data_IF_236386248893
#
_entry.id   IF_236386248893
#
_cell.length_a   1.000
_cell.length_b   1.000
_cell.length_c   1.000
_cell.angle_alpha   90.00
_cell.angle_beta   90.00
_cell.angle_gamma   90.00
#
_symmetry.space_group_name_H-M   'P 1'
#
loop_
_entity.id
_entity.type
_entity.pdbx_description
1 polymer ?
#
# COMPACT_ATOMS: atom_id res chain seq x y z
N UNK A 1 0.70 -11.07 -13.83
CA UNK A 1 0.27 -10.94 -12.67
C UNK A 1 1.14 -9.43 -12.73
N UNK A 2 -0.19 -8.47 -11.66
CA UNK A 2 0.26 -7.89 -10.84
C UNK A 2 0.69 -7.63 -9.42
N UNK A 3 1.40 -6.85 -9.00
CA UNK A 3 1.70 -6.73 -7.37
C UNK A 3 1.93 -5.42 -7.29
N UNK A 4 1.43 -4.86 -5.90
CA UNK A 4 1.68 -3.94 -5.48
C UNK A 4 2.26 -4.23 -3.66
N UNK A 5 3.23 -3.15 -3.36
CA UNK A 5 3.68 -3.29 -2.07
C UNK A 5 4.07 -1.87 -1.43
N UNK A 6 3.75 -1.54 -0.31
CA UNK A 6 4.31 -0.18 0.13
C UNK A 6 5.71 -0.15 0.37
N UNK A 7 6.39 0.94 0.03
CA UNK A 7 7.82 1.19 0.16
C UNK A 7 8.07 1.73 1.72
N UNK A 8 9.52 1.05 1.78
CA UNK A 8 9.83 1.18 3.07
C UNK A 8 10.09 2.66 3.48
N UNK A 9 9.03 2.85 4.72
CA UNK A 9 9.15 4.28 4.84
C UNK A 9 10.79 4.58 5.57
N UNK A 10 10.30 5.86 5.87
CA UNK A 10 11.60 6.19 6.64
C UNK A 10 12.02 5.22 7.99
N UNK A 11 13.43 4.97 8.50
CA UNK A 11 13.43 3.86 9.79
C UNK A 11 12.59 4.70 11.01
N UNK A 12 12.62 5.97 11.12
CA UNK A 12 12.13 7.05 12.14
C UNK A 12 10.56 6.79 12.07
N UNK A 13 9.66 6.26 10.90
CA UNK A 13 8.58 6.64 10.90
C UNK A 13 8.18 5.31 11.14
N UNK A 14 7.34 5.53 12.75
CA UNK A 14 6.02 4.84 13.38
C UNK A 14 5.49 3.34 12.93
N UNK A 15 5.08 3.91 12.09
CA UNK A 15 3.88 3.96 11.09
C UNK A 15 3.77 3.05 10.24
N UNK A 16 2.95 1.80 9.85
CA UNK A 16 2.58 0.52 8.85
C UNK A 16 2.05 0.92 8.00
N UNK A 17 2.21 0.85 7.24
CA UNK A 17 1.37 0.72 5.78
C UNK A 17 0.90 -0.64 5.22
N UNK A 18 -0.35 -0.68 4.94
CA UNK A 18 -0.88 -1.68 4.40
C UNK A 18 -0.97 -1.70 2.64
N UNK A 19 -1.08 -2.46 2.02
CA UNK A 19 -1.26 -2.46 0.43
C UNK A 19 -2.04 -3.60 0.05
N UNK A 20 -3.48 -2.90 -0.93
CA UNK A 20 -4.17 -4.03 -0.90
C UNK A 20 -4.72 -3.99 -2.32
N UNK A 21 -4.52 -4.57 -2.96
CA UNK A 21 -4.88 -5.06 -4.63
C UNK A 21 -6.02 -5.56 -4.47
N UNK A 22 -7.23 -4.75 -4.97
CA UNK A 22 -9.38 -5.31 -5.01
C UNK A 22 -9.52 -5.71 -5.97
N UNK A 23 -8.62 -4.84 -7.05
CA UNK A 23 -9.44 -5.63 -8.47
C UNK A 23 -8.70 -5.30 -9.25
N UNK A 24 -8.38 -6.08 -10.17
CA UNK A 24 -7.52 -5.99 -11.63
C UNK A 24 -8.18 -6.62 -12.77
N UNK A 25 -8.25 -5.72 -13.85
CA UNK A 25 -9.37 -6.00 -14.94
C UNK A 25 -7.74 -5.31 -16.43
N UNK A 26 -8.15 -6.14 -17.11
CA UNK A 26 -7.42 -5.69 -18.54
C UNK A 26 -6.54 -4.87 -18.67
N UNK A 27 -7.35 -3.41 -17.82
CA UNK A 27 -6.95 -1.83 -18.60
C UNK A 27 -6.44 -1.73 -17.53
N UNK A 28 -7.03 -1.57 -15.89
CA UNK A 28 -7.00 -0.91 -14.62
C UNK A 28 -6.97 -2.15 -13.59
N UNK A 29 -6.35 -1.82 -12.68
CA UNK A 29 -5.49 -2.35 -11.30
C UNK A 29 -6.37 -0.90 -9.94
N UNK A 30 -7.08 -1.88 -9.34
CA UNK A 30 -7.43 -1.05 -8.43
C UNK A 30 -6.80 -0.83 -6.77
N UNK A 31 -5.79 0.28 -5.97
CA UNK A 31 -5.07 -0.58 -5.06
C UNK A 31 -5.44 0.63 -3.68
N UNK A 32 -5.48 -0.36 -3.27
CA UNK A 32 -6.17 0.88 -1.68
C UNK A 32 -4.76 0.71 -0.64
N UNK A 33 -4.86 1.71 -0.16
CA UNK A 33 -3.56 2.11 0.64
C UNK A 33 -4.04 2.63 2.43
N UNK A 34 -3.54 1.83 3.58
CA UNK A 34 -3.61 2.39 4.12
C UNK A 34 -2.81 2.42 5.21
N UNK A 35 -2.95 3.23 6.42
CA UNK A 35 -1.64 3.52 7.30
C UNK A 35 -2.11 3.84 8.83
N UNK A 36 -1.34 2.94 9.37
CA UNK A 36 -1.85 3.19 11.34
C UNK A 36 -1.41 4.45 11.70
N UNK A 37 -2.10 5.12 12.50
CA UNK A 37 -1.97 6.68 12.98
C UNK A 37 -1.15 6.13 14.22
N UNK A 38 -0.35 7.19 14.81
CA UNK A 38 0.55 7.01 16.34
C UNK A 38 -0.33 7.32 17.27
N UNK A 39 0.10 6.11 17.81
CA UNK A 39 -0.74 6.12 19.32
C UNK A 39 -0.57 7.30 20.45
N UNK A 40 -1.77 7.61 20.80
CA UNK A 40 -1.91 8.76 21.52
C UNK A 40 -1.75 7.96 23.36
N UNK A 41 -1.44 6.74 23.15
CA UNK A 41 -1.75 5.95 24.74
C UNK A 41 -1.24 4.30 24.08
N UNK A 42 -2.20 3.17 25.25
CA UNK A 42 -1.24 2.01 25.16
C UNK A 42 -2.40 0.93 24.21
N UNK A 43 -3.11 1.71 23.30
CA UNK A 43 -3.96 0.56 22.61
C UNK A 43 -3.68 0.23 21.18
N UNK A 44 -4.63 -0.23 20.37
CA UNK A 44 -4.15 -0.60 19.04
C UNK A 44 -3.95 0.41 18.49
N UNK A 45 -3.26 0.42 17.40
CA UNK A 45 -3.09 1.41 16.33
C UNK A 45 -4.15 1.79 15.48
N UNK A 46 -4.99 2.89 15.24
CA UNK A 46 -6.11 2.48 14.17
C UNK A 46 -5.78 2.61 12.80
N UNK A 47 -6.20 2.20 11.87
CA UNK A 47 -6.02 2.02 10.25
C UNK A 47 -6.72 2.50 9.44
N UNK A 48 -6.05 3.85 8.99
CA UNK A 48 -6.64 4.91 8.13
C UNK A 48 -6.45 4.98 7.05
N UNK A 49 -7.15 5.15 5.57
CA UNK A 49 -6.21 5.59 4.35
C UNK A 49 -5.21 6.68 4.47
N UNK A 50 -4.51 6.15 3.88
CA UNK A 50 -3.07 6.81 3.73
C UNK A 50 -2.98 7.92 3.86
N UNK A 51 -3.35 8.65 2.89
CA UNK A 51 -3.33 10.03 3.29
C UNK A 51 -2.07 10.21 1.95
N UNK A 52 -1.95 11.83 1.52
CA UNK A 52 -0.59 11.94 0.98
C UNK A 52 0.58 12.03 1.29
N UNK A 53 1.59 11.44 0.33
CA UNK A 53 2.97 11.27 0.49
C UNK A 53 3.23 9.89 1.03
N UNK A 54 2.60 8.95 0.96
CA UNK A 54 2.85 7.78 1.07
C UNK A 54 2.90 6.61 -0.74
N UNK A 55 4.11 6.16 -0.43
CA UNK A 55 4.80 5.69 -1.76
C UNK A 55 4.34 4.14 -1.82
N UNK A 56 4.03 3.55 -3.14
CA UNK A 56 3.80 2.22 -3.49
C UNK A 56 4.38 1.85 -4.39
N UNK A 57 4.87 0.63 -4.75
CA UNK A 57 5.78 -0.04 -6.09
C UNK A 57 4.66 -0.80 -6.31
N UNK A 58 4.63 -0.54 -7.93
CA UNK A 58 3.48 -1.05 -8.14
C UNK A 58 4.19 -1.96 -9.80
N UNK A 59 4.57 -3.25 -9.40
CA UNK A 59 4.74 -4.14 -10.64
C UNK A 59 3.62 -4.98 -11.57
N UNK A 60 3.84 -4.59 -12.53
CA UNK A 60 3.35 -5.49 -13.84
C UNK A 60 4.34 -6.50 -14.75
N UNK A 61 4.38 -7.95 -14.35
CA UNK A 61 4.98 -8.86 -15.02
C UNK A 61 4.08 -9.54 -16.44
N UNK A 62 4.40 -10.23 -17.24
CA UNK A 62 3.67 -10.62 -18.17
C UNK A 62 4.85 -11.70 -19.48
N UNK A 63 3.94 -12.36 -20.02
CA UNK A 63 5.00 -12.50 -21.32
C UNK A 63 4.35 -11.57 -22.44
N UNK A 64 5.08 -11.01 -23.34
CA UNK A 64 4.62 -10.26 -24.24
C UNK A 64 3.49 -11.42 -25.24
N UNK A 65 2.77 -10.55 -25.56
CA UNK A 65 1.73 -11.31 -26.54
C UNK A 65 2.38 -11.18 -27.26
N UNK A 66 2.24 -12.48 -28.31
CA UNK A 66 3.41 -13.08 -29.37
C UNK A 66 2.40 -12.34 -30.90
#
# INVERSE_FOLDING_TARGET
MISALPVDPHPCDDRTVTVTLEQVTGECATVRVWRTQPLLGLGLLPLLPAGAGVQVHVSASGEPAS
#
